data_IF_972153920810
#
_entry.id   IF_972153920810
#
_cell.length_a   1.000
_cell.length_b   1.000
_cell.length_c   1.000
_cell.angle_alpha   90.00
_cell.angle_beta   90.00
_cell.angle_gamma   90.00
#
_symmetry.space_group_name_H-M   'P 1'
#
loop_
_entity.id
_entity.type
_entity.pdbx_description
1 polymer ?
#
# COMPACT_ATOMS: atom_id res chain seq x y z
N UNK A 1 5.94 -23.50 -9.20
CA UNK A 1 6.05 -22.31 -8.62
C UNK A 1 5.02 -21.78 -8.96
N UNK A 2 3.91 -21.43 -7.88
CA UNK A 2 3.35 -20.63 -8.03
C UNK A 2 3.55 -18.90 -7.96
N UNK A 3 3.30 -18.26 -9.09
CA UNK A 3 3.64 -16.76 -8.36
C UNK A 3 2.33 -15.58 -8.52
N UNK A 4 2.37 -15.17 -7.12
CA UNK A 4 1.23 -13.84 -6.60
C UNK A 4 1.62 -12.58 -7.20
N UNK A 5 1.70 -11.93 -7.86
CA UNK A 5 2.21 -10.85 -7.68
C UNK A 5 2.20 -9.97 -6.90
N UNK A 6 0.57 -9.81 -6.30
CA UNK A 6 -0.41 -8.99 -5.49
C UNK A 6 0.35 -9.15 -3.93
N UNK A 7 0.80 -10.76 -3.78
CA UNK A 7 1.09 -10.79 -2.58
C UNK A 7 2.78 -10.07 -2.22
N UNK A 8 3.55 -10.91 -3.51
CA UNK A 8 4.81 -10.06 -3.54
C UNK A 8 4.29 -8.32 -3.08
N UNK A 9 3.88 -7.60 -4.22
CA UNK A 9 3.57 -6.59 -3.69
C UNK A 9 3.59 -6.03 -2.75
N UNK A 10 2.34 -6.02 -1.62
CA UNK A 10 2.18 -6.41 -0.86
C UNK A 10 3.20 -6.38 0.07
N UNK A 11 3.89 -7.93 0.51
CA UNK A 11 4.96 -7.84 1.31
C UNK A 11 6.27 -7.19 1.09
N UNK A 12 6.64 -6.02 -0.29
CA UNK A 12 7.29 -5.44 -0.88
C UNK A 12 6.62 -4.39 0.46
N UNK A 13 5.49 -3.25 -0.23
CA UNK A 13 4.98 -2.42 0.59
C UNK A 13 5.41 -2.37 1.93
N UNK A 14 4.87 -3.47 2.70
CA UNK A 14 5.18 -3.60 3.94
C UNK A 14 6.43 -2.97 4.58
N UNK A 15 7.65 -3.87 3.77
CA UNK A 15 8.96 -3.35 4.30
C UNK A 15 9.42 -2.25 3.91
N UNK A 16 9.01 -1.52 2.69
CA UNK A 16 9.47 -0.09 2.31
C UNK A 16 8.92 0.86 3.93
N UNK A 17 7.58 0.69 4.02
CA UNK A 17 6.66 1.40 5.03
C UNK A 17 7.54 1.44 6.64
N UNK A 18 8.11 0.10 6.15
CA UNK A 18 8.73 -0.23 7.75
C UNK A 18 10.19 0.17 8.18
N UNK A 19 10.30 0.56 7.15
CA UNK A 19 11.98 1.08 6.98
C UNK A 19 11.77 2.64 6.63
N UNK A 20 10.85 3.35 7.31
CA UNK A 20 10.45 4.73 7.45
C UNK A 20 11.41 5.04 8.82
N UNK A 21 12.05 6.22 8.84
CA UNK A 21 12.63 6.92 10.32
C UNK A 21 11.28 7.16 11.12
N UNK A 22 11.50 6.78 12.40
CA UNK A 22 10.72 7.02 13.46
C UNK A 22 9.52 6.01 13.65
N UNK A 23 9.42 5.42 12.84
CA UNK A 23 8.10 4.22 12.76
C UNK A 23 8.25 2.65 13.74
N UNK A 24 8.13 3.19 14.73
CA UNK A 24 8.00 1.73 16.08
C UNK A 24 7.46 0.80 15.33
N UNK A 25 6.07 0.85 14.71
CA UNK A 25 5.68 -0.57 14.50
C UNK A 25 5.03 -0.55 12.57
N UNK A 26 5.48 -1.80 12.42
CA UNK A 26 4.92 -2.21 10.77
C UNK A 26 4.31 -2.92 10.73
N UNK A 27 2.33 -3.40 10.22
CA UNK A 27 1.89 -4.58 10.32
C UNK A 27 0.85 -4.62 9.09
N UNK A 28 0.21 -5.47 8.98
CA UNK A 28 -0.65 -6.04 7.67
C UNK A 28 -2.22 -6.15 8.20
N UNK A 29 -3.16 -5.48 8.05
CA UNK A 29 -4.46 -5.61 8.20
C UNK A 29 -4.75 -5.64 9.79
N UNK A 30 -3.64 -5.39 10.50
CA UNK A 30 -4.02 -4.96 11.61
C UNK A 30 -4.42 -3.63 12.64
N UNK A 31 -6.01 -3.89 12.88
CA UNK A 31 -6.73 -2.06 13.63
C UNK A 31 -6.72 -2.36 14.72
N UNK A 32 -5.77 -3.31 15.57
CA UNK A 32 -5.72 -3.16 16.63
C UNK A 32 -3.88 -2.22 17.39
N UNK A 33 -3.88 -1.16 17.35
CA UNK A 33 -2.84 -0.59 17.43
C UNK A 33 -2.77 0.14 19.11
N UNK A 34 -2.05 -0.05 19.74
CA UNK A 34 -1.60 -0.08 21.20
C UNK A 34 -0.47 1.24 21.16
N UNK A 35 -0.78 2.30 22.53
CA UNK A 35 0.08 3.64 22.17
C UNK A 35 1.50 2.93 22.14
N UNK A 36 2.08 1.90 22.92
CA UNK A 36 3.41 1.69 22.52
C UNK A 36 3.75 1.24 21.48
N UNK A 37 2.89 0.93 20.13
CA UNK A 37 3.33 0.37 19.14
C UNK A 37 3.55 2.09 18.06
N UNK A 38 2.99 3.14 18.50
CA UNK A 38 3.19 4.73 17.94
C UNK A 38 4.63 4.98 18.02
N UNK A 39 4.69 5.82 16.39
CA UNK A 39 4.26 5.63 15.50
C UNK A 39 3.88 4.23 15.12
N UNK A 40 2.90 4.26 14.09
CA UNK A 40 2.19 3.22 13.60
C UNK A 40 1.77 3.00 12.26
N UNK A 41 2.53 2.23 11.10
CA UNK A 41 2.12 2.07 9.48
C UNK A 41 1.75 0.81 9.54
N UNK A 42 0.23 0.82 9.22
CA UNK A 42 -0.43 -0.32 8.66
C UNK A 42 -0.37 -0.56 7.08
N UNK A 43 -0.04 -1.30 6.38
CA UNK A 43 -0.79 -1.82 5.11
C UNK A 43 -2.23 -2.42 5.26
N UNK A 44 -3.29 -2.41 4.83
CA UNK A 44 -4.00 -2.70 4.15
C UNK A 44 -4.41 -3.16 2.54
N UNK A 45 -4.62 -4.35 2.00
CA UNK A 45 -4.40 -4.60 1.27
C UNK A 45 -5.41 -3.85 0.02
N UNK A 46 -6.37 -3.42 0.46
CA UNK A 46 -7.38 -2.50 -0.17
C UNK A 46 -8.27 -3.34 -1.40
N UNK A 47 -8.56 -3.09 -2.36
CA UNK A 47 -9.80 -3.57 -2.85
C UNK A 47 -9.10 -3.51 -4.60
N UNK A 48 -9.16 -4.67 -5.21
CA UNK A 48 -8.72 -4.92 -6.61
C UNK A 48 -9.53 -5.37 -7.48
N UNK A 49 -9.33 -4.49 -8.55
CA UNK A 49 -10.56 -4.72 -9.95
C UNK A 49 -9.77 -5.27 -11.33
N UNK A 50 -10.29 -5.57 -11.95
CA UNK A 50 -9.54 -6.37 -13.08
C UNK A 50 -10.32 -5.20 -14.32
N UNK A 51 -9.24 -4.49 -15.08
CA UNK A 51 -9.73 -3.47 -15.98
C UNK A 51 -9.33 -3.63 -17.44
N UNK A 52 -9.35 -4.69 -17.71
CA UNK A 52 -8.86 -5.40 -18.88
C UNK A 52 -8.05 -7.15 -19.24
N UNK A 53 -8.25 -7.39 -20.49
CA UNK A 53 -7.66 -9.13 -20.13
C UNK A 53 -7.50 -9.38 -22.03
N UNK A 54 -6.27 -10.06 -21.80
CA UNK A 54 -6.05 -10.15 -22.99
C UNK A 54 -6.33 -11.41 -23.58
N UNK A 55 -7.24 -11.63 -24.56
CA UNK A 55 -8.07 -12.30 -24.80
C UNK A 55 -7.71 -13.48 -26.16
N UNK A 56 -6.30 -12.70 -26.53
CA UNK A 56 -5.76 -13.75 -28.19
C UNK A 56 -5.71 -15.44 -27.34
N UNK A 57 -5.54 -15.72 -26.32
CA UNK A 57 -5.45 -16.98 -26.16
C UNK A 57 -6.91 -17.81 -25.43
N UNK A 58 -7.27 -18.66 -26.15
CA UNK A 58 -8.06 -19.19 -26.23
C UNK A 58 -8.65 -20.02 -24.93
N UNK A 59 -7.72 -20.19 -24.34
CA UNK A 59 -7.73 -20.49 -22.53
C UNK A 59 -7.73 -19.64 -21.90
N UNK A 60 -8.78 -19.93 -20.85
CA UNK A 60 -9.23 -18.82 -19.78
C UNK A 60 -7.75 -18.75 -18.99
N UNK A 61 -7.44 -19.74 -18.29
CA UNK A 61 -6.12 -19.54 -17.86
C UNK A 61 -4.74 -18.90 -17.84
N UNK A 62 -5.31 -19.00 -19.54
CA UNK A 62 -3.68 -18.43 -20.44
C UNK A 62 -3.98 -17.04 -20.08
N UNK A 63 -5.24 -16.41 -20.59
CA UNK A 63 -5.13 -15.39 -20.61
C UNK A 63 -4.76 -14.17 -19.25
N UNK A 64 -3.71 -13.32 -19.50
CA UNK A 64 -3.30 -11.90 -18.87
C UNK A 64 -4.14 -10.83 -18.44
N UNK A 65 -4.92 -10.42 -16.86
CA UNK A 65 -5.43 -9.72 -16.89
C UNK A 65 -4.64 -8.64 -16.38
N UNK A 66 -5.31 -7.30 -16.71
CA UNK A 66 -4.92 -5.79 -16.46
C UNK A 66 -5.59 -5.48 -15.25
N UNK A 67 -4.80 -5.76 -13.66
CA UNK A 67 -5.02 -5.88 -12.83
C UNK A 67 -4.78 -4.83 -12.03
N UNK A 68 -5.64 -3.61 -10.90
CA UNK A 68 -5.11 -2.67 -10.62
C UNK A 68 -5.38 -2.97 -8.77
N UNK A 69 -4.94 -3.00 -8.31
CA UNK A 69 -4.76 -3.50 -6.92
C UNK A 69 -4.53 -1.36 -5.86
N UNK A 70 -5.65 -1.36 -4.88
CA UNK A 70 -5.65 -0.39 -4.55
C UNK A 70 -5.59 -0.15 -2.55
N UNK A 71 -4.52 -0.41 -2.40
CA UNK A 71 -3.72 -1.12 -1.28
C UNK A 71 -4.22 0.80 -0.35
N UNK A 72 -3.68 0.61 0.80
CA UNK A 72 -4.04 1.78 1.87
C UNK A 72 -2.82 1.95 3.19
N UNK A 73 -2.29 2.64 2.90
CA UNK A 73 -1.69 2.67 4.36
C UNK A 73 -1.77 3.80 5.24
N UNK A 74 -2.08 3.35 6.46
CA UNK A 74 -2.65 3.79 7.84
C UNK A 74 -1.48 4.08 8.15
N UNK A 75 -0.86 5.56 8.78
CA UNK A 75 0.16 5.86 9.39
C UNK A 75 -1.22 6.85 10.50
N UNK A 76 -0.41 6.17 12.08
CA UNK A 76 -1.15 6.50 13.06
C UNK A 76 -0.10 6.99 14.24
N UNK A 77 -0.57 8.42 14.79
CA UNK A 77 0.18 9.31 15.63
C UNK A 77 -0.63 9.30 17.24
N UNK A 78 0.30 9.75 18.14
CA UNK A 78 -0.31 10.21 19.14
C UNK A 78 -1.09 11.38 19.05
N UNK A 79 -1.79 11.85 20.12
CA UNK A 79 -2.77 13.41 19.87
C UNK A 79 -1.87 14.54 19.35
N UNK A 80 -0.74 14.87 20.09
CA UNK A 80 0.15 15.58 20.25
C UNK A 80 1.00 15.85 19.02
N UNK A 81 0.82 14.96 18.04
CA UNK A 81 1.78 15.31 16.95
C UNK A 81 1.05 16.17 15.84
N UNK A 82 1.53 17.33 15.78
CA UNK A 82 0.79 17.91 14.52
C UNK A 82 0.76 17.56 12.98
N UNK A 83 0.10 18.55 12.55
CA UNK A 83 -0.60 18.21 10.99
C UNK A 83 1.03 17.95 10.18
N UNK A 84 1.85 19.13 10.35
CA UNK A 84 3.08 19.33 9.69
C UNK A 84 3.85 18.35 9.95
N UNK A 85 4.11 17.42 10.97
CA UNK A 85 4.58 16.09 11.40
C UNK A 85 4.17 15.15 10.65
N UNK A 86 2.89 15.12 10.33
CA UNK A 86 2.14 14.03 9.79
C UNK A 86 2.58 13.89 8.49
N UNK A 87 2.27 15.43 7.73
CA UNK A 87 2.32 15.91 6.41
C UNK A 87 3.82 15.20 5.84
N UNK A 88 4.97 15.49 6.79
CA UNK A 88 6.49 15.33 6.78
C UNK A 88 6.90 13.70 6.79
N UNK A 89 6.03 12.89 7.29
CA UNK A 89 5.66 11.58 6.74
C UNK A 89 4.89 10.93 5.67
N UNK A 90 4.03 11.53 5.23
CA UNK A 90 3.19 11.93 4.06
C UNK A 90 4.03 12.08 2.88
N UNK A 91 5.16 12.95 3.27
CA UNK A 91 5.94 13.16 2.07
C UNK A 91 7.01 11.86 1.78
N UNK A 92 7.09 11.72 3.30
CA UNK A 92 8.39 10.34 3.16
C UNK A 92 8.10 9.22 2.67
N UNK A 93 6.45 8.59 2.56
CA UNK A 93 6.09 7.58 2.62
C UNK A 93 5.62 7.72 0.98
N UNK A 94 5.36 8.48 0.52
CA UNK A 94 5.28 8.70 -0.83
C UNK A 94 6.67 8.41 -2.03
N UNK A 95 7.45 9.21 -1.31
CA UNK A 95 8.37 9.37 -1.90
C UNK A 95 9.22 7.76 -2.13
N UNK A 96 9.27 7.40 -0.90
CA UNK A 96 9.74 6.07 -0.70
C UNK A 96 9.58 4.94 -1.43
N UNK A 97 7.85 4.94 -1.35
CA UNK A 97 6.94 3.73 -2.39
C UNK A 97 6.80 4.26 -3.59
N UNK A 98 6.86 5.63 -4.43
CA UNK A 98 7.06 5.54 -5.80
C UNK A 98 8.37 5.55 -6.70
N UNK A 99 9.64 5.30 -5.62
CA UNK A 99 10.72 5.57 -6.11
C UNK A 99 11.82 3.86 -5.59
N UNK A 100 10.70 2.93 -5.15
CA UNK A 100 10.99 1.95 -4.92
C UNK A 100 11.45 0.85 -5.86
N UNK A 101 12.61 0.82 -6.13
CA UNK A 101 13.17 -0.19 -7.57
C UNK A 101 12.18 -1.82 -7.41
N UNK A 102 12.65 -2.15 -6.56
CA UNK A 102 11.80 -3.73 -6.35
C UNK A 102 10.21 -3.67 -6.49
N UNK A 103 9.25 -2.08 -5.53
CA UNK A 103 8.16 -2.44 -6.22
C UNK A 103 8.09 -1.95 -7.41
N UNK A 104 8.81 -1.30 -8.15
CA UNK A 104 8.42 -0.89 -9.90
C UNK A 104 8.91 -2.50 -10.63
N UNK A 105 9.76 -2.63 -10.25
CA UNK A 105 9.99 -4.46 -10.56
C UNK A 105 8.44 -5.20 -10.61
N UNK A 106 8.06 -5.75 -9.68
CA UNK A 106 7.17 -6.11 -9.16
C UNK A 106 5.96 -5.95 -10.18
N UNK A 107 5.46 -4.88 -10.24
CA UNK A 107 4.28 -3.88 -10.95
C UNK A 107 5.01 -4.37 -12.58
N UNK A 108 6.18 -4.44 -12.69
CA UNK A 108 6.53 -5.11 -14.37
C UNK A 108 6.33 -3.64 -14.94
N UNK A 109 5.64 -2.66 -15.02
CA UNK A 109 5.57 -1.47 -16.13
C UNK A 109 5.81 0.04 -15.56
N UNK A 110 6.13 0.85 -16.71
CA UNK A 110 6.64 1.86 -16.22
C UNK A 110 5.30 2.98 -15.70
N UNK A 111 5.09 3.34 -15.15
CA UNK A 111 4.00 4.07 -13.89
C UNK A 111 3.02 3.51 -13.57
N UNK A 112 3.49 2.80 -13.75
CA UNK A 112 2.55 1.43 -12.73
C UNK A 112 2.05 1.26 -11.27
N UNK A 113 2.77 2.46 -10.64
CA UNK A 113 2.54 2.56 -9.09
C UNK A 113 2.01 4.24 -8.94
N UNK A 114 1.06 4.60 -8.91
CA UNK A 114 0.25 6.11 -8.10
C UNK A 114 -0.08 6.38 -7.24
N UNK A 115 -0.16 7.32 -6.57
CA UNK A 115 -0.27 7.96 -5.64
C UNK A 115 -1.86 8.45 -5.90
N UNK A 116 -2.53 7.82 -5.12
CA UNK A 116 -3.89 8.17 -5.20
C UNK A 116 -4.70 9.03 -4.32
N UNK A 117 -4.35 9.59 -3.37
CA UNK A 117 -4.82 10.35 -2.31
C UNK A 117 -4.24 10.31 -0.71
N UNK A 118 -4.87 10.85 -0.13
CA UNK A 118 -4.38 10.86 1.32
C UNK A 118 -5.86 11.49 2.64
N UNK A 119 -6.35 10.80 3.31
CA UNK A 119 -7.12 11.44 4.04
C UNK A 119 -6.68 11.51 5.68
N UNK A 120 -6.70 12.69 6.02
CA UNK A 120 -6.29 12.78 7.81
C UNK A 120 -7.53 12.71 8.58
N UNK A 121 -7.49 12.36 9.64
CA UNK A 121 -7.93 12.25 10.61
C UNK A 121 -7.74 12.71 12.52
N UNK A 122 -7.49 13.91 12.42
CA UNK A 122 -7.30 14.37 13.85
C UNK A 122 -7.82 13.78 15.04
N UNK A 123 -8.36 13.02 15.04
CA UNK A 123 -9.47 12.10 16.25
C UNK A 123 -10.30 13.14 17.33
N UNK A 124 -11.01 14.17 16.31
CA UNK A 124 -11.89 14.84 17.10
C UNK A 124 -12.97 14.27 17.54
N UNK A 125 -13.71 13.20 17.45
CA UNK A 125 -14.72 12.95 17.45
C UNK A 125 -14.29 11.42 19.09
N UNK A 126 -13.83 10.40 18.40
CA UNK A 126 -13.43 9.42 19.19
C UNK A 126 -12.62 8.64 18.94
N UNK A 127 -11.61 8.79 18.46
CA UNK A 127 -10.34 8.47 18.09
C UNK A 127 -9.19 8.69 19.01
N UNK A 128 -8.48 7.67 19.42
CA UNK A 128 -7.41 8.34 20.54
C UNK A 128 -6.46 8.67 19.73
N UNK A 129 -5.74 8.45 18.59
CA UNK A 129 -5.21 8.35 17.54
C UNK A 129 -5.41 10.20 16.52
N UNK A 130 -4.51 10.21 15.95
CA UNK A 130 -4.15 11.02 14.71
C UNK A 130 -3.79 10.39 13.39
N UNK A 131 -4.44 10.71 12.35
CA UNK A 131 -4.45 9.21 11.46
C UNK A 131 -4.26 9.23 10.35
N UNK A 132 -3.80 9.03 9.38
CA UNK A 132 -3.39 9.20 7.97
C UNK A 132 -3.76 8.43 7.07
N UNK A 133 -4.21 7.79 5.93
CA UNK A 133 -4.55 6.94 5.01
C UNK A 133 -3.92 7.46 3.71
N UNK A 134 -3.06 7.01 3.33
CA UNK A 134 -2.58 7.31 2.00
C UNK A 134 -2.76 6.82 1.04
N UNK A 135 -3.37 6.51 -0.02
CA UNK A 135 -3.62 5.91 -0.90
C UNK A 135 -3.18 5.40 -2.34
N UNK A 136 -2.63 4.16 -2.56
CA UNK A 136 -1.93 4.23 -3.85
C UNK A 136 -2.44 3.00 -4.49
N UNK A 137 -2.53 3.13 -6.10
CA UNK A 137 -2.95 2.56 -7.15
C UNK A 137 -2.30 1.85 -7.72
N UNK A 138 -1.91 0.33 -8.20
CA UNK A 138 -0.93 -0.30 -8.06
C UNK A 138 -1.48 -0.99 -9.28
N UNK A 139 -1.04 -1.19 -10.69
CA UNK A 139 -1.42 -2.13 -11.71
C UNK A 139 0.03 -3.06 -12.22
N UNK A 140 -0.87 -4.40 -12.63
CA UNK A 140 -0.18 -5.72 -12.88
C UNK A 140 -1.04 -5.93 -13.76
N UNK A 141 0.14 -7.60 -14.06
CA UNK A 141 -0.72 -8.40 -14.99
C UNK A 141 -0.80 -9.54 -14.23
N UNK A 142 -2.14 -9.89 -14.06
CA UNK A 142 -2.24 -10.96 -13.14
C UNK A 142 -2.36 -12.12 -14.29
N UNK A 143 -1.77 -13.79 -14.44
CA UNK A 143 -1.67 -14.60 -15.05
C UNK A 143 -2.21 -16.14 -13.82
N UNK A 144 -3.34 -16.47 -14.60
CA UNK A 144 -3.71 -17.27 -13.75
C UNK A 144 -3.15 -18.54 -13.38
N UNK A 145 -2.63 -18.68 -14.68
CA UNK A 145 -1.63 -20.20 -15.14
C UNK A 145 -0.49 -20.11 -13.90
N UNK A 146 0.12 -18.75 -13.45
CA UNK A 146 0.87 -18.65 -12.43
C UNK A 146 0.50 -18.91 -11.11
N UNK A 147 -0.31 -18.71 -10.66
CA UNK A 147 -0.70 -18.70 -9.25
C UNK A 147 -0.80 -19.89 -8.97
#
# INVERSE_FOLDING_TARGET
MSVDVREDILARLLEVVAGIPNIRSAQRNNVDITDDQLPAVTVFDGDEETTGADDRSPRLSMRAYVTRMMPEIIVQEKHEVTGSELGAMRRELIRRVLSDTALNGLAGTNGAIRYAGCQTDFGWLRSQYNAMNVQFMIQYSLKPEEL
#
